data_IF_263240132030
#
_entry.id   IF_263240132030
#
_cell.length_a   1.000
_cell.length_b   1.000
_cell.length_c   1.000
_cell.angle_alpha   90.00
_cell.angle_beta   90.00
_cell.angle_gamma   90.00
#
_symmetry.space_group_name_H-M   'P 1'
#
loop_
_entity.id
_entity.type
_entity.pdbx_description
1 polymer ?
#
# COMPACT_ATOMS: atom_id res chain seq x y z
N UNK A 1 -35.46 -5.11 -28.98
CA UNK A 1 -35.67 -4.91 -27.38
C UNK A 1 -34.70 -5.77 -26.68
N UNK A 2 -33.82 -6.48 -27.39
CA UNK A 2 -32.55 -6.98 -26.82
C UNK A 2 -31.63 -6.33 -27.06
N UNK A 3 -31.16 -5.17 -28.17
CA UNK A 3 -29.93 -4.63 -27.73
C UNK A 3 -29.74 -3.35 -27.24
N UNK A 4 -31.00 -2.62 -26.69
CA UNK A 4 -30.35 -1.68 -25.62
C UNK A 4 -30.39 -2.25 -23.99
N UNK A 5 -30.96 -3.32 -23.70
CA UNK A 5 -30.78 -4.86 -22.53
C UNK A 5 -29.37 -5.20 -21.95
N UNK A 6 -28.56 -4.90 -23.42
CA UNK A 6 -27.43 -6.04 -23.62
C UNK A 6 -26.60 -4.65 -23.94
N UNK A 7 -26.92 -3.49 -24.09
CA UNK A 7 -26.32 -2.42 -23.89
C UNK A 7 -26.38 -1.94 -22.28
N UNK A 8 -27.22 -1.79 -21.95
CA UNK A 8 -27.35 -1.53 -20.52
C UNK A 8 -26.61 -2.15 -19.46
N UNK A 9 -26.67 -3.52 -20.01
CA UNK A 9 -25.76 -4.83 -18.74
C UNK A 9 -24.17 -4.65 -19.35
N UNK A 10 -23.64 -4.23 -20.25
CA UNK A 10 -22.41 -4.21 -20.45
C UNK A 10 -21.82 -2.73 -19.52
N UNK A 11 -22.37 -1.56 -19.78
CA UNK A 11 -22.31 -0.20 -19.51
C UNK A 11 -22.34 -0.51 -17.45
N UNK A 12 -23.57 -1.44 -17.04
CA UNK A 12 -23.50 -1.45 -15.46
C UNK A 12 -22.29 -2.23 -15.08
N UNK A 13 -21.79 -3.30 -16.26
CA UNK A 13 -20.78 -4.38 -15.39
C UNK A 13 -19.49 -3.46 -15.22
N UNK A 14 -19.26 -2.58 -16.28
CA UNK A 14 -18.13 -1.42 -16.21
C UNK A 14 -17.88 -0.67 -15.16
N UNK A 15 -18.88 -0.16 -14.61
CA UNK A 15 -19.24 0.78 -13.46
C UNK A 15 -19.33 0.15 -12.14
N UNK A 16 -19.69 -1.11 -12.35
CA UNK A 16 -19.43 -1.91 -11.21
C UNK A 16 -18.16 -2.55 -10.76
N UNK A 17 -17.48 -2.61 -12.22
CA UNK A 17 -16.32 -2.81 -12.14
C UNK A 17 -15.29 -2.20 -11.32
N UNK A 18 -15.19 -1.04 -11.73
CA UNK A 18 -14.40 0.20 -11.34
C UNK A 18 -15.20 0.33 -9.89
N UNK A 19 -16.59 0.29 -9.77
CA UNK A 19 -16.79 0.05 -8.23
C UNK A 19 -16.64 -0.65 -7.07
N UNK A 20 -16.25 -1.67 -7.54
CA UNK A 20 -15.38 -2.75 -7.03
C UNK A 20 -13.55 -2.39 -6.63
N UNK A 21 -13.37 -2.09 -7.87
CA UNK A 21 -11.51 -2.31 -7.43
C UNK A 21 -11.18 -0.80 -6.87
N UNK A 22 -12.60 0.33 -6.77
CA UNK A 22 -12.24 1.26 -5.43
C UNK A 22 -12.60 1.16 -4.39
N UNK A 23 -13.38 0.38 -4.19
CA UNK A 23 -13.62 0.00 -2.72
C UNK A 23 -12.75 -1.23 -2.61
N UNK A 24 -12.05 -2.32 -3.01
CA UNK A 24 -11.20 -3.37 -2.73
C UNK A 24 -9.67 -2.62 -2.31
N UNK A 25 -9.68 -1.01 -3.30
CA UNK A 25 -8.74 -0.10 -2.98
C UNK A 25 -8.91 0.90 -1.77
N UNK A 26 -9.53 0.74 -1.53
CA UNK A 26 -9.96 1.72 0.03
C UNK A 26 -9.68 0.74 1.12
N UNK A 27 -10.20 -0.94 1.02
CA UNK A 27 -10.46 -1.13 1.75
C UNK A 27 -8.90 -1.97 2.26
N UNK A 28 -8.17 -2.64 1.27
CA UNK A 28 -6.80 -2.89 1.09
C UNK A 28 -5.78 -1.47 1.73
N UNK A 29 -5.98 -0.39 1.72
CA UNK A 29 -5.27 1.05 2.56
C UNK A 29 -5.49 0.92 3.74
N UNK A 30 -7.04 1.10 4.08
CA UNK A 30 -7.60 0.80 5.50
C UNK A 30 -7.09 -0.40 6.05
N UNK A 31 -6.97 -1.30 5.70
CA UNK A 31 -6.82 -2.47 6.80
C UNK A 31 -5.18 -2.34 7.25
N UNK A 32 -4.17 -2.13 6.05
CA UNK A 32 -3.15 -1.82 6.61
C UNK A 32 -2.94 -0.69 7.58
N UNK A 33 -3.88 0.57 7.62
CA UNK A 33 -3.70 1.43 8.24
C UNK A 33 -4.41 1.67 10.07
N UNK A 34 -5.38 0.55 9.72
CA UNK A 34 -6.01 -0.12 11.12
C UNK A 34 -4.70 -0.66 11.98
N UNK A 35 -3.87 -1.71 11.05
CA UNK A 35 -3.07 -1.76 11.89
C UNK A 35 -2.04 -0.93 12.88
N UNK A 36 -1.94 -0.08 12.26
CA UNK A 36 -1.05 1.37 12.44
C UNK A 36 -1.78 2.05 13.35
N UNK A 37 -3.01 2.30 13.74
CA UNK A 37 -4.17 2.65 14.77
C UNK A 37 -3.97 1.59 16.20
N UNK A 38 -4.07 0.49 15.61
CA UNK A 38 -4.25 -0.10 16.77
C UNK A 38 -3.06 -0.02 17.40
N UNK A 39 -1.59 0.42 16.95
CA UNK A 39 -0.45 0.42 17.48
C UNK A 39 0.12 1.69 18.08
N UNK A 40 -0.37 2.81 18.20
CA UNK A 40 -0.66 4.29 18.18
C UNK A 40 0.38 4.89 17.13
N UNK A 41 0.41 4.09 16.04
CA UNK A 41 1.55 5.13 14.70
C UNK A 41 0.99 6.33 13.90
N UNK A 42 1.62 7.10 14.06
CA UNK A 42 1.10 8.12 12.80
C UNK A 42 0.62 7.42 11.69
N UNK A 43 0.02 8.17 10.97
CA UNK A 43 -0.23 7.90 9.90
C UNK A 43 -1.58 6.48 9.80
N UNK A 44 -2.95 6.70 10.19
CA UNK A 44 -3.73 5.67 10.02
C UNK A 44 -4.54 5.05 9.06
N UNK A 45 -5.38 4.37 9.42
CA UNK A 45 -6.75 3.92 8.15
C UNK A 45 -7.50 5.03 7.63
N UNK A 46 -7.41 6.44 8.15
CA UNK A 46 -8.25 7.11 7.09
C UNK A 46 -7.31 7.95 6.10
N UNK A 47 -5.86 7.87 6.13
CA UNK A 47 -4.49 8.66 5.54
C UNK A 47 -4.22 7.53 4.69
N UNK A 48 -3.99 6.37 4.83
CA UNK A 48 -3.57 5.38 4.23
C UNK A 48 -4.88 4.87 2.89
N UNK A 49 -5.84 4.42 3.75
CA UNK A 49 -7.21 4.69 2.54
C UNK A 49 -7.41 5.19 1.69
N UNK A 50 -7.05 6.56 2.13
CA UNK A 50 -7.04 7.94 1.05
C UNK A 50 -5.91 7.63 -0.60
N UNK A 51 -5.00 7.48 0.16
CA UNK A 51 -3.20 6.96 -0.36
C UNK A 51 -3.99 6.15 -1.56
N UNK A 52 -4.21 4.78 -1.11
CA UNK A 52 -4.94 3.38 -1.97
C UNK A 52 -6.45 3.98 -3.12
N UNK A 53 -7.51 4.68 -2.28
CA UNK A 53 -8.58 4.94 -3.11
C UNK A 53 -7.73 5.68 -4.69
N UNK A 54 -6.83 7.12 -3.73
CA UNK A 54 -6.50 7.75 -4.76
C UNK A 54 -5.20 7.02 -5.83
N UNK A 55 -4.63 6.23 -5.36
CA UNK A 55 -3.40 5.79 -6.19
C UNK A 55 -4.49 4.89 -7.74
N UNK A 56 -5.51 4.32 -6.90
CA UNK A 56 -6.67 3.15 -8.00
C UNK A 56 -7.43 4.07 -8.58
N UNK A 57 -7.87 5.60 -7.96
CA UNK A 57 -8.73 6.22 -8.90
C UNK A 57 -7.38 7.15 -10.19
N UNK A 58 -6.17 7.33 -10.04
CA UNK A 58 -5.67 7.51 -10.99
C UNK A 58 -5.59 6.73 -12.15
N UNK A 59 -4.82 5.17 -11.98
CA UNK A 59 -4.89 4.05 -12.37
C UNK A 59 -6.03 3.97 -13.28
N UNK A 60 -7.61 4.01 -13.09
CA UNK A 60 -8.87 3.62 -13.72
C UNK A 60 -9.07 5.23 -14.46
N UNK A 61 -8.42 6.22 -14.21
CA UNK A 61 -8.57 7.42 -15.15
C UNK A 61 -7.77 7.48 -16.31
N UNK A 62 -7.23 6.57 -16.59
CA UNK A 62 -6.55 6.01 -17.70
C UNK A 62 -6.83 5.28 -18.44
N UNK A 63 -7.87 4.63 -18.16
CA UNK A 63 -8.46 3.33 -18.67
C UNK A 63 -9.70 3.48 -19.15
N UNK A 64 -10.95 4.60 -18.76
CA UNK A 64 -12.03 4.55 -18.59
C UNK A 64 -12.47 4.96 -20.00
N UNK A 65 -11.37 5.33 -20.80
CA UNK A 65 -11.86 5.96 -22.20
C UNK A 65 -11.23 4.85 -23.77
N UNK A 66 -10.78 3.57 -23.46
CA UNK A 66 -10.81 2.05 -23.81
C UNK A 66 -10.94 0.99 -23.13
N UNK A 67 -12.63 1.15 -22.95
CA UNK A 67 -12.89 -0.04 -22.26
C UNK A 67 -12.46 -0.78 -21.73
N UNK A 68 -11.23 -0.46 -20.32
CA UNK A 68 -10.80 -0.60 -19.13
C UNK A 68 -9.72 -1.22 -19.91
N UNK A 69 -9.17 -1.17 -20.75
CA UNK A 69 -7.88 -1.87 -21.62
C UNK A 69 -6.81 -0.42 -21.10
N UNK A 70 -5.88 -1.18 -20.68
CA UNK A 70 -4.05 -0.22 -20.09
C UNK A 70 -3.57 -0.52 -21.34
N UNK A 71 -2.65 0.64 -22.07
CA UNK A 71 -1.49 0.49 -23.07
C UNK A 71 -0.74 0.83 -21.85
N UNK A 72 0.44 -0.75 -22.28
CA UNK A 72 1.39 -0.66 -21.14
C UNK A 72 2.34 0.39 -21.12
N UNK A 73 2.59 1.13 -21.54
CA UNK A 73 3.52 2.65 -21.67
C UNK A 73 2.61 3.47 -20.87
N UNK A 74 1.26 3.96 -20.90
CA UNK A 74 0.70 4.61 -20.20
C UNK A 74 0.25 4.89 -18.50
N UNK A 75 0.21 3.22 -18.64
CA UNK A 75 0.04 2.46 -17.34
C UNK A 75 1.57 2.53 -16.33
N UNK A 76 2.86 2.57 -17.41
CA UNK A 76 4.28 2.65 -16.63
C UNK A 76 4.33 4.11 -16.46
N UNK A 77 4.04 4.74 -16.84
CA UNK A 77 4.09 6.57 -16.48
C UNK A 77 3.13 6.30 -15.39
N UNK A 78 2.04 6.16 -15.40
CA UNK A 78 1.10 6.77 -14.26
C UNK A 78 2.44 6.11 -12.76
N UNK A 79 1.65 4.91 -13.01
CA UNK A 79 2.54 4.18 -11.76
C UNK A 79 4.08 5.08 -11.68
N UNK A 80 4.92 5.30 -12.80
CA UNK A 80 6.18 6.07 -12.05
C UNK A 80 5.79 7.75 -11.23
N UNK A 81 4.76 7.82 -11.76
CA UNK A 81 3.94 9.30 -11.62
C UNK A 81 3.49 9.40 -9.71
N UNK A 82 2.75 8.12 -9.88
CA UNK A 82 2.26 8.05 -8.64
C UNK A 82 3.46 7.67 -7.31
N UNK A 83 4.50 6.90 -7.50
CA UNK A 83 5.27 6.23 -6.77
C UNK A 83 6.42 7.63 -6.44
N UNK A 84 6.21 8.95 -7.73
CA UNK A 84 7.29 9.98 -7.76
C UNK A 84 6.61 10.65 -6.15
N UNK A 85 5.37 11.05 -6.70
CA UNK A 85 4.30 11.77 -5.52
C UNK A 85 4.66 11.17 -4.80
N UNK A 86 4.07 10.11 -3.99
CA UNK A 86 3.82 9.34 -2.47
C UNK A 86 5.54 9.88 -1.89
N UNK A 87 6.28 9.82 -2.53
CA UNK A 87 7.74 10.19 -2.00
C UNK A 87 7.99 11.29 -0.75
N UNK A 88 7.17 12.35 -1.41
CA UNK A 88 6.62 13.39 -0.72
C UNK A 88 6.11 13.23 0.61
N UNK A 89 5.15 12.23 0.36
CA UNK A 89 4.45 12.08 1.94
C UNK A 89 5.27 10.77 2.59
N UNK A 90 5.88 10.24 2.12
CA UNK A 90 6.71 9.75 2.63
C UNK A 90 7.77 10.05 3.66
N UNK A 91 8.67 10.74 2.55
CA UNK A 91 9.83 11.95 2.84
C UNK A 91 8.99 12.43 4.67
N UNK A 92 7.49 13.34 4.37
CA UNK A 92 7.27 14.19 5.67
C UNK A 92 6.55 12.84 7.07
N UNK A 93 6.54 11.17 6.86
CA UNK A 93 6.39 10.79 7.91
C UNK A 93 7.66 10.65 8.54
N UNK A 94 9.10 11.06 7.74
CA UNK A 94 10.43 10.27 8.26
C UNK A 94 10.93 12.14 9.18
N UNK A 95 10.92 11.72 10.99
CA UNK A 95 10.99 12.36 11.65
C UNK A 95 12.38 12.26 12.13
N UNK A 96 13.11 13.37 12.16
CA UNK A 96 14.27 13.15 13.39
C UNK A 96 13.76 13.62 14.70
N UNK A 97 14.57 12.83 15.83
CA UNK A 97 14.37 13.09 17.05
C UNK A 97 15.18 14.39 17.51
N UNK A 98 14.89 15.11 18.40
CA UNK A 98 15.29 16.48 18.91
C UNK A 98 16.99 16.65 19.22
N UNK A 99 17.78 15.66 18.99
CA UNK A 99 19.05 15.49 19.53
C UNK A 99 19.60 15.25 18.16
N UNK A 100 19.17 15.26 16.84
CA UNK A 100 19.47 14.62 15.74
C UNK A 100 19.92 13.39 15.11
N UNK A 101 19.84 12.39 16.51
CA UNK A 101 20.69 11.31 16.33
C UNK A 101 20.00 10.12 16.08
N UNK A 102 18.70 10.34 16.37
CA UNK A 102 17.53 8.56 16.40
C UNK A 102 16.79 9.33 14.76
N UNK A 103 16.36 8.77 13.81
CA UNK A 103 15.84 8.41 12.55
C UNK A 103 14.09 7.44 13.21
N UNK A 104 12.86 8.22 13.05
CA UNK A 104 11.88 8.08 13.53
C UNK A 104 10.77 7.67 12.18
N UNK A 105 10.23 6.68 11.78
CA UNK A 105 9.32 7.16 10.78
C UNK A 105 9.27 6.26 9.37
N UNK A 106 10.57 5.47 9.52
CA UNK A 106 10.79 5.00 8.38
C UNK A 106 10.22 3.70 8.16
N UNK A 107 9.31 3.05 9.21
CA UNK A 107 8.36 2.02 9.02
C UNK A 107 6.77 2.49 8.20
N UNK A 108 6.62 3.52 8.99
CA UNK A 108 5.63 4.68 8.64
C UNK A 108 5.33 5.15 7.02
N UNK A 109 6.69 5.53 6.72
CA UNK A 109 7.20 5.91 5.36
C UNK A 109 7.02 4.77 4.31
N UNK A 110 7.42 3.65 4.65
CA UNK A 110 6.79 2.44 4.02
C UNK A 110 5.37 1.76 4.08
N UNK A 111 4.97 1.91 4.81
CA UNK A 111 3.51 2.15 4.77
C UNK A 111 2.41 2.70 4.12
N UNK A 112 2.69 4.14 3.35
CA UNK A 112 2.00 5.13 2.52
C UNK A 112 3.10 4.56 1.36
N UNK A 113 3.68 4.17 0.99
CA UNK A 113 4.46 3.21 -0.18
C UNK A 113 3.74 2.14 -0.53
N UNK A 114 3.55 0.89 0.55
CA UNK A 114 2.82 0.40 0.38
C UNK A 114 1.08 0.11 0.23
N UNK A 115 0.88 1.34 0.95
CA UNK A 115 -0.56 1.61 0.39
C UNK A 115 -0.94 1.91 -0.92
N UNK A 116 -0.04 2.79 -1.68
CA UNK A 116 -0.05 3.55 -2.77
C UNK A 116 0.06 2.21 -4.08
N UNK A 117 0.61 1.08 -4.13
CA UNK A 117 1.25 -0.11 -4.57
C UNK A 117 -0.23 -0.79 -4.50
N UNK A 118 -0.92 -1.03 -3.25
CA UNK A 118 -2.10 -1.81 -3.18
C UNK A 118 -2.89 -0.99 -3.73
N UNK A 119 -3.20 0.20 -3.92
CA UNK A 119 -4.76 0.79 -4.74
C UNK A 119 -3.98 0.77 -6.22
N UNK A 120 -2.95 0.38 -6.52
CA UNK A 120 -2.47 0.51 -7.99
C UNK A 120 -2.83 -0.90 -8.86
N UNK A 121 -2.34 -2.13 -7.94
CA UNK A 121 -2.95 -3.14 -8.17
C UNK A 121 -4.41 -3.42 -7.61
N UNK A 122 -4.97 -2.67 -7.21
CA UNK A 122 -6.68 -2.76 -7.22
C UNK A 122 -7.01 -2.33 -8.22
N UNK A 123 -6.93 -0.82 -8.49
CA UNK A 123 -6.87 -0.38 -9.94
C UNK A 123 -6.98 -0.98 -11.04
N UNK A 124 -5.68 -1.46 -10.89
CA UNK A 124 -5.65 -2.76 -12.10
C UNK A 124 -6.38 -4.15 -11.94
N UNK A 125 -7.05 -4.08 -11.21
CA UNK A 125 -7.74 -5.43 -11.02
C UNK A 125 -7.28 -6.64 -11.18
N UNK A 126 -5.50 -6.57 -10.34
CA UNK A 126 -4.47 -7.27 -10.11
C UNK A 126 -5.19 -8.35 -8.71
N UNK A 127 -6.58 -8.58 -8.56
CA UNK A 127 -7.22 -9.20 -7.49
C UNK A 127 -6.21 -10.01 -6.40
N UNK A 128 -5.31 -11.10 -7.31
CA UNK A 128 -4.38 -11.95 -6.27
C UNK A 128 -3.47 -11.15 -5.70
N UNK A 129 -2.60 -10.04 -6.48
CA UNK A 129 -1.44 -9.03 -6.15
C UNK A 129 -2.14 -7.91 -5.38
N UNK A 130 -3.53 -7.59 -5.00
CA UNK A 130 -3.94 -6.73 -4.04
C UNK A 130 -4.00 -7.73 -2.46
N UNK A 131 -5.02 -8.48 -2.88
CA UNK A 131 -5.08 -9.29 -1.38
C UNK A 131 -3.91 -9.86 -1.33
N UNK A 132 -2.72 -10.30 -1.38
CA UNK A 132 -1.42 -10.96 -1.42
C UNK A 132 -0.45 -10.31 -0.50
N UNK A 133 -0.30 -9.00 -1.36
CA UNK A 133 0.18 -8.00 -0.50
C UNK A 133 -0.56 -7.43 0.67
N UNK A 134 -1.82 -7.47 0.51
CA UNK A 134 -2.51 -6.48 1.89
C UNK A 134 -1.74 -7.69 3.13
N UNK A 135 -2.08 -8.99 2.33
CA UNK A 135 -2.11 -9.79 3.42
C UNK A 135 -0.47 -10.21 4.63
N UNK A 136 0.16 -9.68 3.15
CA UNK A 136 1.99 -9.82 3.26
C UNK A 136 2.23 -8.54 4.48
N UNK A 137 1.95 -7.44 3.90
CA UNK A 137 1.72 -6.23 4.70
C UNK A 137 1.33 -6.39 5.92
N UNK A 138 0.38 -6.69 6.90
CA UNK A 138 0.08 -7.10 7.80
C UNK A 138 1.02 -7.73 8.74
N UNK A 139 0.87 -8.82 7.98
CA UNK A 139 2.12 -9.99 8.16
C UNK A 139 3.37 -8.73 9.13
N UNK A 140 3.98 -8.49 7.88
CA UNK A 140 5.05 -8.06 8.15
C UNK A 140 5.05 -6.92 9.28
N UNK A 141 4.09 -5.63 9.31
CA UNK A 141 3.62 -4.85 9.81
C UNK A 141 3.31 -5.70 11.66
N UNK A 142 2.60 -6.88 11.67
CA UNK A 142 2.80 -7.15 13.09
C UNK A 142 3.77 -7.53 13.45
N UNK A 143 4.50 -9.04 13.06
CA UNK A 143 5.42 -9.99 13.50
C UNK A 143 6.71 -8.85 13.06
N UNK A 144 7.40 -8.43 12.26
CA UNK A 144 8.18 -8.40 12.10
C UNK A 144 8.77 -7.21 13.32
N UNK A 145 8.56 -7.00 14.15
CA UNK A 145 9.00 -6.14 14.94
C UNK A 145 9.18 -7.01 16.50
N UNK A 146 8.53 -8.13 16.62
CA UNK A 146 8.96 -9.41 17.39
C UNK A 146 10.15 -10.30 17.40
N UNK A 147 10.41 -10.14 16.02
CA UNK A 147 10.74 -10.92 15.33
C UNK A 147 12.46 -10.49 15.04
N UNK A 148 12.36 -8.95 14.86
CA UNK A 148 13.61 -8.34 14.80
C UNK A 148 14.28 -8.27 16.19
N UNK A 149 13.22 -8.08 16.69
CA UNK A 149 14.09 -8.34 18.38
C UNK A 149 14.57 -9.43 19.06
N UNK A 150 14.12 -10.32 18.17
CA UNK A 150 14.33 -12.04 18.95
C UNK A 150 15.81 -12.13 18.45
N UNK A 151 15.70 -12.07 17.18
CA UNK A 151 17.14 -11.91 16.41
C UNK A 151 18.15 -11.41 17.05
N UNK A 152 17.79 -10.01 17.18
CA UNK A 152 18.93 -8.88 17.72
C UNK A 152 19.49 -10.02 18.98
N UNK A 153 18.96 -10.05 19.83
CA UNK A 153 19.11 -10.80 20.95
C UNK A 153 19.88 -12.13 20.84
N UNK A 154 19.83 -12.79 20.10
CA UNK A 154 20.55 -13.96 19.83
C UNK A 154 22.13 -13.48 19.36
N UNK A 155 21.62 -12.60 18.65
CA UNK A 155 22.84 -12.43 17.85
C UNK A 155 23.86 -11.65 19.07
N UNK A 156 23.59 -10.56 19.83
CA UNK A 156 23.93 -9.45 20.82
C UNK A 156 24.54 -10.88 22.20
N UNK A 157 23.88 -11.58 22.10
CA UNK A 157 24.27 -12.68 23.04
C UNK A 157 25.80 -13.69 22.81
N UNK A 158 25.53 -14.07 21.69
CA UNK A 158 26.03 -15.00 21.00
C UNK A 158 27.64 -14.09 20.66
N UNK A 159 27.62 -12.93 20.61
CA UNK A 159 28.77 -11.89 20.29
C UNK A 159 29.32 -11.75 21.82
N UNK A 160 29.01 -11.36 22.98
CA UNK A 160 29.28 -11.82 24.22
C UNK A 160 30.05 -13.26 24.71
N UNK A 161 29.66 -13.98 24.50
CA UNK A 161 29.92 -15.42 25.27
C UNK A 161 31.22 -15.52 24.35
N UNK A 162 31.58 -14.43 22.94
CA UNK A 162 32.89 -14.49 21.94
C UNK A 162 33.90 -14.05 22.73
N UNK A 163 33.50 -12.87 23.53
CA UNK A 163 34.41 -11.91 23.99
C UNK A 163 34.67 -11.91 25.46
N UNK A 164 33.97 -12.99 26.15
CA UNK A 164 34.34 -13.76 27.08
C UNK A 164 35.19 -14.92 27.57
N UNK A 165 35.64 -15.56 26.20
CA UNK A 165 36.20 -16.74 25.82
C UNK A 165 37.85 -16.62 25.08
N UNK A 166 37.87 -15.60 25.41
CA UNK A 166 38.87 -14.89 24.64
C UNK A 166 39.77 -13.80 25.72
#
# INVERSE_FOLDING_TARGET
MTEWLSWLEANYADELEIMLRLCAAAFAGMAVGLNRDIHDKPIGMRTLGLVSLASATVILSGSVYDDLHFAQDAVSRVIQGIMTGIGFLGAGAILRGKDGTEVHGLTTAATVWIAAALGVTAGLGAWFMTIAGTLMALFLLTFGKPVEQRLTRLFTAKKKSAEDDD
#
